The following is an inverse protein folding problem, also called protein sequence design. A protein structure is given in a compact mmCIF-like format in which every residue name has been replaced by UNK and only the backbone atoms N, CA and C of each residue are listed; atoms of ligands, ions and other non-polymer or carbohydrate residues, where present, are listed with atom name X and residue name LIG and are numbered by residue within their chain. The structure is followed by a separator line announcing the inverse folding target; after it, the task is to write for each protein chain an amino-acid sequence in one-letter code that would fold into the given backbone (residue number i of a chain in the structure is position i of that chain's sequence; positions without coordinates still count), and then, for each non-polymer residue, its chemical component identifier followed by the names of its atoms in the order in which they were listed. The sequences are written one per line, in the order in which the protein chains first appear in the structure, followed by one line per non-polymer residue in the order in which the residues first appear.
data_IF_662115398630
#
_entry.id   IF_662115398630
#
_cell.length_a   1.000
_cell.length_b   1.000
_cell.length_c   1.000
_cell.angle_alpha   90.00
_cell.angle_beta   90.00
_cell.angle_gamma   90.00
#
_symmetry.space_group_name_H-M   'P 1'
#
loop_
_entity.id
_entity.type
_entity.pdbx_description
1 polymer ?
#
# COMPACT_ATOMS: atom_id res chain seq x y z
N UNK A 1 -0.19 -7.03 -1.50
CA UNK A 1 0.64 -5.94 -0.04
C UNK A 1 -0.55 -6.15 1.01
N UNK A 2 -1.81 -5.83 1.31
CA UNK A 2 -2.28 -5.92 2.22
C UNK A 2 -2.41 -7.63 2.93
N UNK A 3 -2.58 -8.64 2.56
CA UNK A 3 -2.70 -9.98 2.73
C UNK A 3 -0.64 -10.55 3.25
N UNK A 4 0.31 -9.76 2.47
CA UNK A 4 1.32 -9.47 3.17
C UNK A 4 1.61 -9.34 4.57
N UNK A 5 0.92 -8.18 4.72
CA UNK A 5 0.73 -7.10 6.25
C UNK A 5 0.23 -8.29 6.99
N UNK A 6 -1.04 -8.70 6.42
CA UNK A 6 -1.83 -9.56 7.43
C UNK A 6 -0.94 -11.06 7.83
N UNK A 7 -0.03 -11.35 6.62
CA UNK A 7 0.66 -12.65 6.91
C UNK A 7 2.01 -11.95 8.40
N UNK A 8 2.38 -11.16 8.29
CA UNK A 8 2.88 -10.09 9.28
C UNK A 8 2.41 -10.44 10.30
N UNK A 9 1.26 -10.31 10.50
CA UNK A 9 0.53 -10.38 11.81
C UNK A 9 0.35 -11.62 12.36
N UNK A 10 -0.11 -12.62 11.47
CA UNK A 10 -0.18 -13.99 11.72
C UNK A 10 1.02 -14.57 12.05
N UNK A 11 2.61 -14.26 11.80
CA UNK A 11 3.59 -14.24 12.20
C UNK A 11 4.27 -14.18 13.83
N UNK A 12 2.99 -13.18 14.13
CA UNK A 12 3.31 -12.70 15.28
C UNK A 12 4.40 -11.47 15.57
N UNK A 13 4.80 -10.42 14.40
CA UNK A 13 5.68 -9.57 14.69
C UNK A 13 5.32 -8.52 15.18
N UNK A 14 6.09 -7.66 15.90
CA UNK A 14 5.70 -6.62 16.64
C UNK A 14 4.46 -6.09 15.68
N UNK A 15 3.53 -5.32 16.38
CA UNK A 15 2.88 -4.31 16.01
C UNK A 15 3.07 -2.87 15.14
N UNK A 16 3.94 -2.15 16.11
CA UNK A 16 4.99 -1.40 15.42
C UNK A 16 5.42 -1.51 13.97
N UNK A 17 5.97 -2.91 13.80
CA UNK A 17 6.53 -2.89 12.74
C UNK A 17 6.19 -3.05 11.62
N UNK A 18 4.69 -3.76 11.57
CA UNK A 18 3.56 -4.12 10.81
C UNK A 18 3.14 -2.29 10.70
N UNK A 19 2.72 -2.03 11.71
CA UNK A 19 2.31 -0.67 11.58
C UNK A 19 3.40 0.76 10.02
N UNK A 20 4.41 0.19 10.46
CA UNK A 20 5.39 1.07 10.04
C UNK A 20 5.52 0.49 8.34
N UNK A 21 5.31 -0.90 8.26
CA UNK A 21 5.27 -1.32 6.87
C UNK A 21 4.35 -0.65 6.01
N UNK A 22 2.67 -0.90 6.92
CA UNK A 22 1.48 -0.21 6.49
C UNK A 22 1.06 0.78 5.98
N UNK A 23 2.36 2.06 6.82
CA UNK A 23 2.22 3.48 6.06
C UNK A 23 3.52 3.52 5.06
N UNK A 24 4.72 2.64 5.30
CA UNK A 24 5.33 3.03 3.93
C UNK A 24 4.90 2.14 2.63
N UNK A 25 3.57 1.10 2.91
CA UNK A 25 2.56 0.46 1.57
C UNK A 25 1.84 1.89 1.02
N UNK A 26 0.90 2.51 1.99
CA UNK A 26 0.26 3.56 1.81
C UNK A 26 0.87 5.00 1.18
N UNK A 27 2.16 4.98 1.80
CA UNK A 27 2.66 6.20 1.21
C UNK A 27 3.87 5.95 0.52
N UNK A 28 4.51 5.38 -0.06
CA UNK A 28 5.39 4.82 -0.84
C UNK A 28 4.93 5.40 -2.24
N UNK A 29 4.28 5.25 -2.63
CA UNK A 29 3.90 6.13 -4.30
C UNK A 29 3.31 7.56 -4.03
N UNK A 30 2.76 8.40 -3.13
CA UNK A 30 3.38 9.54 -2.67
C UNK A 30 5.06 9.99 -2.88
N UNK A 31 5.54 9.16 -2.10
CA UNK A 31 7.12 9.23 -2.24
C UNK A 31 7.76 9.50 -3.39
N UNK A 32 7.02 8.35 -4.22
CA UNK A 32 7.44 8.44 -5.32
C UNK A 32 7.11 9.31 -6.33
N UNK A 33 5.91 9.29 -6.38
CA UNK A 33 6.10 10.55 -7.11
C UNK A 33 6.13 12.13 -6.88
N UNK A 34 6.22 11.94 -5.89
CA UNK A 34 7.05 14.05 -5.32
C UNK A 34 8.63 13.15 -5.74
N UNK A 35 9.32 12.56 -6.02
CA UNK A 35 10.49 12.21 -6.16
C UNK A 35 10.77 12.38 -8.01
N UNK A 36 9.49 11.97 -8.14
CA UNK A 36 9.47 12.03 -10.02
C UNK A 36 9.20 13.86 -10.40
N UNK A 37 8.39 14.62 -9.86
CA UNK A 37 8.20 15.95 -9.94
C UNK A 37 9.41 16.05 -9.67
N UNK A 38 10.17 16.02 -8.46
CA UNK A 38 11.49 16.70 -8.40
C UNK A 38 12.60 16.49 -9.80
N UNK A 39 12.52 15.05 -9.81
CA UNK A 39 13.22 14.49 -11.26
C UNK A 39 12.83 15.55 -12.33
N UNK A 40 12.00 15.67 -13.03
CA UNK A 40 11.53 16.89 -14.11
C UNK A 40 11.52 17.73 -13.92
N UNK A 41 11.36 18.74 -12.77
CA UNK A 41 11.61 19.83 -12.31
C UNK A 41 13.32 19.74 -12.32
N UNK A 42 13.92 19.02 -12.26
CA UNK A 42 15.62 18.94 -12.38
C UNK A 42 15.78 19.19 -13.66
N UNK A 43 15.33 18.01 -14.72
CA UNK A 43 15.43 18.25 -16.01
C UNK A 43 15.25 19.12 -16.49
N UNK A 44 14.22 19.60 -16.24
CA UNK A 44 13.50 20.98 -17.06
C UNK A 44 14.74 22.18 -16.90
N UNK A 45 15.63 21.87 -15.91
CA UNK A 45 16.33 23.24 -15.49
C UNK A 45 17.69 22.94 -16.50
N UNK A 46 18.14 22.01 -17.47
CA UNK A 46 19.14 21.27 -18.21
C UNK A 46 20.15 20.44 -17.13
N UNK A 47 19.65 19.56 -15.95
CA UNK A 47 20.41 18.90 -14.91
C UNK A 47 20.58 17.96 -15.86
N UNK A 48 21.58 16.85 -16.04
CA UNK A 48 21.80 15.87 -16.85
C UNK A 48 22.45 14.73 -15.86
N UNK A 49 22.36 13.61 -15.19
CA UNK A 49 23.14 13.13 -14.11
C UNK A 49 24.15 12.18 -14.96
N UNK A 50 25.31 12.56 -15.41
CA UNK A 50 26.23 11.59 -16.17
C UNK A 50 27.63 11.32 -15.16
N UNK A 51 27.31 11.79 -13.78
CA UNK A 51 28.48 10.80 -13.07
C UNK A 51 28.22 11.73 -11.40
N UNK A 52 29.72 11.57 -10.85
CA UNK A 52 30.08 11.75 -9.46
C UNK A 52 29.18 13.14 -8.80
N UNK A 53 29.97 13.71 -9.96
CA UNK A 53 30.26 15.34 -9.87
C UNK A 53 28.72 15.83 -9.66
N UNK A 54 27.38 14.98 -9.33
CA UNK A 54 25.63 15.60 -9.70
C UNK A 54 25.65 15.24 -8.30
N UNK A 55 26.28 14.49 -7.53
CA UNK A 55 25.78 13.88 -6.29
C UNK A 55 25.40 14.82 -4.91
N UNK A 56 26.42 16.00 -5.25
CA UNK A 56 25.25 16.65 -4.65
C UNK A 56 23.91 17.58 -4.52
N UNK A 57 24.05 17.52 -6.34
CA UNK A 57 22.39 17.71 -6.39
C UNK A 57 21.57 16.60 -6.28
N UNK A 58 21.88 15.76 -6.27
CA UNK A 58 20.83 14.46 -5.96
C UNK A 58 20.83 14.46 -4.22
N UNK A 59 21.99 14.94 -3.58
CA UNK A 59 21.83 15.05 -2.02
C UNK A 59 21.21 15.95 -1.67
N UNK A 60 21.04 16.79 -2.29
CA UNK A 60 19.89 17.82 -2.15
C UNK A 60 18.40 18.03 -1.74
N UNK A 61 18.37 17.09 -3.07
CA UNK A 61 16.77 16.27 -3.54
C UNK A 61 16.33 15.37 -2.71
N UNK A 62 17.35 14.28 -2.41
CA UNK A 62 16.90 13.46 -0.82
C UNK A 62 16.42 14.35 0.01
N UNK A 63 17.84 15.27 0.04
CA UNK A 63 17.62 15.79 1.57
C UNK A 63 15.91 16.73 1.55
N UNK A 64 15.58 17.38 0.62
CA UNK A 64 14.00 18.10 0.01
C UNK A 64 13.13 16.95 0.67
N UNK A 65 13.22 16.03 -0.10
CA UNK A 65 12.11 14.70 0.01
C UNK A 65 11.97 14.27 1.12
N UNK A 66 13.08 14.16 2.28
CA UNK A 66 13.06 13.93 3.46
C UNK A 66 12.56 14.86 4.30
N UNK A 67 12.63 15.92 4.64
CA UNK A 67 12.14 17.21 4.87
C UNK A 67 10.67 16.91 4.54
N UNK A 68 9.94 17.26 3.22
CA UNK A 68 8.96 17.22 3.18
C UNK A 68 7.84 15.54 3.78
N UNK A 69 8.86 14.83 3.09
CA UNK A 69 7.85 13.14 4.07
C UNK A 69 7.87 13.53 5.42
N UNK A 70 8.97 13.59 6.35
CA UNK A 70 9.03 14.35 7.39
C UNK A 70 7.77 14.89 8.17
N UNK A 71 7.76 15.87 7.65
CA UNK A 71 6.42 17.09 7.86
C UNK A 71 5.15 16.62 7.53
N UNK A 72 4.74 15.75 6.55
CA UNK A 72 3.78 15.03 6.27
C UNK A 72 3.63 14.10 6.89
N UNK A 73 4.27 13.38 7.41
CA UNK A 73 4.36 11.81 8.39
C UNK A 73 3.68 12.81 10.05
N UNK A 74 4.49 13.62 10.71
CA UNK A 74 3.82 14.67 11.34
C UNK A 74 2.92 15.06 10.97
N UNK A 75 1.94 15.64 9.90
CA UNK A 75 0.74 16.04 10.04
C UNK A 75 -0.47 15.23 9.62
N UNK A 76 -0.15 13.84 9.12
CA UNK A 76 -0.59 12.27 9.54
C UNK A 76 -0.90 11.67 10.69
N UNK A 77 0.50 12.10 11.47
CA UNK A 77 0.23 11.74 13.09
C UNK A 77 -0.38 12.43 13.96
N UNK A 78 0.01 14.06 14.00
CA UNK A 78 -1.18 14.71 14.54
C UNK A 78 -2.70 14.63 14.19
N UNK A 79 -3.23 14.25 12.54
CA UNK A 79 -4.10 14.14 12.83
C UNK A 79 -4.79 13.11 13.13
N UNK A 80 -4.07 11.36 13.03
CA UNK A 80 -3.88 10.49 13.80
C UNK A 80 -4.78 10.77 15.25
N UNK A 81 -4.13 11.57 15.75
CA UNK A 81 -4.31 12.01 17.12
C UNK A 81 -5.54 12.54 17.65
N UNK A 82 -5.65 13.19 16.38
CA UNK A 82 -6.55 14.24 16.71
C UNK A 82 -8.11 13.36 15.96
N UNK A 83 -7.87 12.08 16.14
CA UNK A 83 -9.28 11.02 15.68
C UNK A 83 -9.62 9.88 17.01
N UNK A 84 -8.57 9.98 17.60
CA UNK A 84 -8.50 9.20 18.99
C UNK A 84 -7.65 8.08 18.94
N UNK A 85 -6.32 8.35 17.54
CA UNK A 85 -5.34 7.62 17.76
C UNK A 85 -5.19 6.57 18.98
N UNK A 86 -4.99 5.16 19.29
CA UNK A 86 -4.96 4.85 21.00
C UNK A 86 -3.36 3.99 20.28
N UNK A 87 -2.27 3.75 19.40
CA UNK A 87 -1.57 2.96 19.31
C UNK A 87 -1.66 1.77 18.24
N UNK A 88 -3.01 1.88 18.37
CA UNK A 88 -3.40 0.59 16.78
C UNK A 88 -4.11 1.28 15.96
N UNK A 89 -3.73 0.93 14.85
CA UNK A 89 -4.19 1.86 13.33
C UNK A 89 -5.65 0.37 13.48
N UNK A 90 -6.71 1.13 12.67
CA UNK A 90 -7.97 0.51 12.48
C UNK A 90 -7.83 -0.60 11.97
N UNK A 91 -8.19 -1.68 12.17
CA UNK A 91 -8.55 -3.39 11.74
C UNK A 91 -9.28 -3.27 10.48
N UNK A 92 -9.42 -3.69 9.28
CA UNK A 92 -10.81 -3.68 8.42
C UNK A 92 -11.23 -5.29 8.65
N UNK A 93 -11.78 -5.02 9.13
CA UNK A 93 -13.02 -6.03 9.57
C UNK A 93 -13.38 -7.22 8.57
N UNK A 94 -13.11 -8.33 8.37
CA UNK A 94 -13.94 -8.77 7.66
C UNK A 94 -15.06 -8.98 7.51
N UNK A 95 -16.09 -9.08 6.41
CA UNK A 95 -17.62 -9.60 6.40
C UNK A 95 -16.94 -10.90 6.98
N UNK A 96 -17.45 -11.58 7.58
CA UNK A 96 -17.66 -12.85 8.06
C UNK A 96 -18.59 -13.33 6.87
N UNK A 97 -17.96 -14.26 6.04
CA UNK A 97 -18.43 -15.25 4.61
C UNK A 97 -19.39 -15.95 5.40
N UNK A 98 -20.77 -15.29 5.13
CA UNK A 98 -21.64 -16.18 5.80
C UNK A 98 -22.32 -17.58 4.74
N UNK A 99 -22.70 -18.19 5.15
CA UNK A 99 -22.74 -19.78 4.81
C UNK A 99 -24.00 -20.13 3.41
N UNK A 100 -24.62 -18.78 3.15
CA UNK A 100 -25.38 -18.62 2.63
C UNK A 100 -24.88 -17.73 1.23
N UNK A 101 -23.82 -16.99 1.76
CA UNK A 101 -22.87 -16.49 0.58
C UNK A 101 -21.63 -17.57 -0.13
N UNK A 102 -21.09 -18.61 0.71
CA UNK A 102 -20.56 -19.41 0.08
C UNK A 102 -21.78 -20.55 -1.18
N UNK A 103 -22.92 -20.93 -0.42
CA UNK A 103 -24.06 -21.55 -1.75
C UNK A 103 -24.55 -21.06 -2.80
N UNK A 104 -24.94 -19.52 -2.70
CA UNK A 104 -25.04 -18.71 -3.58
C UNK A 104 -23.49 -18.72 -4.65
N UNK A 105 -22.66 -18.17 -4.22
CA UNK A 105 -21.27 -18.41 -4.83
C UNK A 105 -21.22 -19.44 -5.88
N UNK A 106 -21.57 -20.93 -5.01
CA UNK A 106 -21.23 -22.50 -5.68
C UNK A 106 -22.65 -22.90 -6.71
N UNK A 107 -23.51 -21.89 -6.36
CA UNK A 107 -24.81 -22.05 -7.13
C UNK A 107 -24.60 -22.25 -9.24
N UNK A 108 -24.09 -20.89 -9.74
CA UNK A 108 -23.16 -20.92 -10.93
C UNK A 108 -22.83 -22.22 -11.24
N UNK A 109 -21.19 -22.60 -10.48
CA UNK A 109 -20.52 -23.55 -10.93
C UNK A 109 -21.37 -25.22 -11.22
N UNK A 110 -22.00 -25.60 -10.10
CA UNK A 110 -23.17 -26.63 -10.07
C UNK A 110 -24.01 -26.67 -11.50
N UNK A 111 -24.59 -25.09 -11.15
CA UNK A 111 -25.47 -25.88 -12.85
C UNK A 111 -24.41 -25.86 -14.06
N UNK A 112 -23.89 -24.85 -14.38
CA UNK A 112 -22.79 -25.13 -14.92
C UNK A 112 -21.61 -26.67 -15.26
N UNK A 113 -21.93 -27.11 -14.16
CA UNK A 113 -21.25 -28.71 -14.19
C UNK A 113 -22.31 -29.79 -14.67
N UNK A 114 -23.54 -29.38 -13.96
CA UNK A 114 -24.94 -30.38 -14.57
C UNK A 114 -25.02 -29.98 -15.97
N UNK A 115 -25.26 -28.53 -16.65
CA UNK A 115 -25.62 -28.52 -18.01
C UNK A 115 -24.47 -29.14 -18.86
N UNK A 116 -23.16 -29.26 -18.40
CA UNK A 116 -21.90 -30.09 -19.15
C UNK A 116 -22.49 -31.75 -18.70
N UNK A 117 -22.88 -31.71 -17.93
CA UNK A 117 -22.69 -33.21 -17.51
C UNK A 117 -24.15 -34.30 -18.62
N UNK A 118 -25.23 -33.10 -18.21
CA UNK A 118 -26.38 -33.06 -19.43
C UNK A 118 -26.12 -33.46 -21.19
N UNK A 119 -25.16 -32.41 -21.50
CA UNK A 119 -24.71 -32.53 -22.89
C UNK A 119 -23.83 -33.35 -22.85
N UNK A 120 -23.08 -34.03 -22.12
CA UNK A 120 -22.04 -35.21 -22.38
C UNK A 120 -22.84 -36.72 -22.40
N UNK A 121 -24.14 -36.48 -21.87
CA UNK A 121 -25.08 -38.24 -21.81
C UNK A 121 -26.04 -38.10 -22.75
N UNK A 122 -26.43 -36.95 -23.78
CA UNK A 122 -27.19 -36.61 -24.94
C UNK A 122 -26.50 -37.45 -25.91
#
# INVERSE_FOLDING_TARGET
AREILRGLETLRLPSMLVQIATFMLRYLNVVTDEMERMSVARASRGFDAKGIRHWRVLANSAGALFIRSYERGERVHLAMLSRGYSGELPKEERDEVLPQQIALGLALPLLALLSLLISILI
#
